data_IF_878694239478
#
_entry.id   IF_878694239478
#
_cell.length_a   1.000
_cell.length_b   1.000
_cell.length_c   1.000
_cell.angle_alpha   90.00
_cell.angle_beta   90.00
_cell.angle_gamma   90.00
#
_symmetry.space_group_name_H-M   'P 1'
#
loop_
_entity.id
_entity.type
_entity.pdbx_description
1 polymer ?
#
# COMPACT_ATOMS: atom_id res chain seq x y z
N UNK A 1 -22.02 1.50 30.53
CA UNK A 1 -23.03 2.23 29.64
C UNK A 1 -22.83 2.92 28.98
N UNK A 2 -21.96 3.30 27.83
CA UNK A 2 -21.93 4.52 27.20
C UNK A 2 -22.38 4.70 26.16
N UNK A 3 -23.48 5.61 26.27
CA UNK A 3 -24.39 5.88 25.28
C UNK A 3 -23.54 6.03 23.73
N UNK A 4 -22.95 5.88 23.45
CA UNK A 4 -22.25 5.68 22.04
C UNK A 4 -23.55 6.30 21.21
N UNK A 5 -24.13 7.31 20.80
CA UNK A 5 -24.62 7.97 19.93
C UNK A 5 -24.06 7.62 18.75
N UNK A 6 -24.71 7.15 17.69
CA UNK A 6 -24.40 6.22 16.36
C UNK A 6 -23.47 6.98 15.89
N UNK A 7 -22.29 7.42 15.39
CA UNK A 7 -21.46 8.39 15.23
C UNK A 7 -21.40 8.35 14.14
N UNK A 8 -21.32 7.05 13.10
CA UNK A 8 -21.56 6.78 11.92
C UNK A 8 -22.53 7.69 10.92
N UNK A 9 -23.75 8.07 11.68
CA UNK A 9 -24.76 9.56 10.93
C UNK A 9 -23.60 10.24 11.15
N UNK A 10 -23.32 10.48 11.70
CA UNK A 10 -22.93 11.86 12.07
C UNK A 10 -21.55 12.33 10.35
N UNK A 11 -21.36 11.16 10.54
CA UNK A 11 -19.49 11.00 9.63
C UNK A 11 -20.63 11.19 7.84
N UNK A 12 -21.73 10.50 7.92
CA UNK A 12 -22.17 10.47 6.49
C UNK A 12 -22.87 11.77 6.15
N UNK A 13 -23.07 12.97 6.70
CA UNK A 13 -22.98 14.31 6.45
C UNK A 13 -22.13 14.51 5.99
N UNK A 14 -20.86 14.03 6.09
CA UNK A 14 -19.73 15.15 5.48
C UNK A 14 -19.84 14.36 3.43
N UNK A 15 -19.75 15.58 2.65
CA UNK A 15 -19.71 15.30 1.20
C UNK A 15 -18.56 14.90 1.16
N UNK A 16 -17.41 15.30 2.01
CA UNK A 16 -16.11 15.00 1.67
C UNK A 16 -15.29 14.30 3.20
N UNK A 17 -14.12 14.16 3.26
CA UNK A 17 -13.22 13.61 3.61
C UNK A 17 -13.63 14.46 5.89
N UNK A 18 -14.24 13.33 6.55
CA UNK A 18 -14.45 13.70 7.21
C UNK A 18 -13.15 14.65 8.30
N UNK A 19 -13.58 15.50 9.14
CA UNK A 19 -12.58 16.30 9.91
C UNK A 19 -11.79 15.54 11.02
N UNK A 20 -10.37 15.62 10.85
CA UNK A 20 -9.40 15.00 11.57
C UNK A 20 -9.35 15.39 13.12
N UNK A 21 -10.07 16.63 13.11
CA UNK A 21 -10.39 16.27 14.97
C UNK A 21 -11.26 15.57 15.17
N UNK A 22 -12.83 15.30 14.48
CA UNK A 22 -13.68 14.37 14.92
C UNK A 22 -12.84 12.95 15.12
N UNK A 23 -12.45 12.47 13.82
CA UNK A 23 -11.73 11.20 14.05
C UNK A 23 -10.50 10.98 15.01
N UNK A 24 -10.10 12.13 15.74
CA UNK A 24 -8.88 11.80 17.16
C UNK A 24 -10.01 11.31 18.32
N UNK A 25 -11.42 11.63 18.12
CA UNK A 25 -11.93 11.77 19.42
C UNK A 25 -11.98 10.66 19.96
N UNK A 26 -12.31 9.45 19.46
CA UNK A 26 -11.87 7.91 19.65
C UNK A 26 -12.04 6.86 18.89
N UNK A 27 -11.87 5.73 19.21
CA UNK A 27 -11.47 4.39 18.60
C UNK A 27 -12.73 4.54 17.31
N UNK A 28 -14.03 4.53 18.06
CA UNK A 28 -15.14 4.68 17.24
C UNK A 28 -15.15 5.59 16.06
N UNK A 29 -15.29 6.91 16.64
CA UNK A 29 -15.44 7.99 15.29
C UNK A 29 -14.51 7.65 14.77
N UNK A 30 -12.89 7.35 15.02
CA UNK A 30 -11.79 7.28 13.88
C UNK A 30 -12.37 5.57 12.87
N UNK A 31 -12.99 5.13 12.97
CA UNK A 31 -13.47 3.92 12.64
C UNK A 31 -14.44 4.01 11.25
N UNK A 32 -15.48 5.11 12.12
CA UNK A 32 -16.53 5.47 11.17
C UNK A 32 -15.76 6.28 10.16
N UNK A 33 -14.92 7.35 10.29
CA UNK A 33 -14.39 8.46 9.71
C UNK A 33 -13.26 7.33 8.77
N UNK A 34 -12.20 6.57 8.88
CA UNK A 34 -12.38 5.78 7.93
C UNK A 34 -13.25 4.56 6.75
N UNK A 35 -14.55 4.99 7.28
CA UNK A 35 -15.52 4.28 6.30
C UNK A 35 -16.05 4.99 5.27
N UNK A 36 -16.11 6.30 5.27
CA UNK A 36 -16.57 7.08 4.73
C UNK A 36 -15.85 7.39 3.39
N UNK A 37 -16.64 7.61 2.38
CA UNK A 37 -15.99 7.48 1.05
C UNK A 37 -14.59 7.50 0.63
N UNK A 38 -14.47 9.16 0.94
CA UNK A 38 -12.88 9.92 0.85
C UNK A 38 -12.34 9.87 2.24
N UNK A 39 -12.64 8.47 3.27
CA UNK A 39 -11.50 8.49 3.98
C UNK A 39 -11.53 9.58 5.06
N UNK A 40 -10.16 9.18 6.24
CA UNK A 40 -9.92 10.34 6.78
C UNK A 40 -8.50 9.73 6.80
N UNK A 41 -7.90 11.03 5.76
CA UNK A 41 -6.48 10.64 5.13
C UNK A 41 -6.46 10.28 3.66
N UNK A 42 -7.71 9.93 3.08
CA UNK A 42 -7.38 8.75 2.08
C UNK A 42 -7.33 7.48 2.53
N UNK A 43 -7.29 7.17 4.10
CA UNK A 43 -7.16 6.12 4.27
C UNK A 43 -8.55 5.08 4.49
N UNK A 44 -8.71 4.34 3.87
CA UNK A 44 -10.28 3.67 3.94
C UNK A 44 -10.33 2.20 4.38
N UNK A 45 -11.39 1.76 5.25
CA UNK A 45 -11.39 0.38 5.36
C UNK A 45 -12.45 -0.30 4.32
N UNK A 46 -12.03 -1.32 4.21
CA UNK A 46 -12.44 -2.15 2.72
C UNK A 46 -12.91 -3.47 3.55
N UNK A 47 -13.49 -4.23 3.39
CA UNK A 47 -13.79 -5.42 3.80
C UNK A 47 -14.14 -5.91 2.47
N UNK A 48 -13.07 -7.53 1.78
CA UNK A 48 -13.39 -8.45 0.54
C UNK A 48 -12.87 -9.64 1.38
N UNK A 49 -13.02 -10.25 -0.06
CA UNK A 49 -12.51 -11.79 0.61
C UNK A 49 -10.86 -12.29 1.08
N UNK A 50 -10.21 -11.15 1.43
CA UNK A 50 -8.77 -11.09 2.42
C UNK A 50 -9.02 -10.83 3.39
N UNK A 51 -10.68 -10.26 3.91
CA UNK A 51 -11.01 -10.28 5.24
C UNK A 51 -11.10 -8.48 5.58
N UNK A 52 -11.14 -7.74 6.77
CA UNK A 52 -11.00 -6.45 7.02
C UNK A 52 -9.84 -5.86 6.57
N UNK A 53 -9.38 -4.60 5.99
CA UNK A 53 -8.00 -4.19 5.47
C UNK A 53 -8.34 -2.44 5.49
N UNK A 54 -7.36 -1.50 6.62
CA UNK A 54 -7.42 -0.10 6.16
C UNK A 54 -6.60 -0.15 4.89
N UNK A 55 -6.60 0.44 4.04
CA UNK A 55 -6.12 1.27 2.66
C UNK A 55 -5.94 2.01 2.73
N UNK A 56 -4.43 2.85 2.57
CA UNK A 56 -3.55 4.09 2.35
C UNK A 56 -2.81 4.28 1.03
N UNK A 57 -4.05 4.85 0.12
CA UNK A 57 -3.56 5.56 -1.07
C UNK A 57 -2.35 6.63 -0.79
N UNK A 58 -0.85 6.45 -1.66
CA UNK A 58 -0.18 7.02 -1.53
C UNK A 58 0.17 7.42 -3.09
N UNK A 59 0.51 9.01 -3.52
CA UNK A 59 1.04 9.37 -4.77
C UNK A 59 2.20 9.84 -4.11
N UNK A 60 3.08 10.28 -5.23
CA UNK A 60 4.11 10.98 -4.81
C UNK A 60 4.23 12.40 -4.59
N UNK A 61 3.19 13.13 -4.48
CA UNK A 61 3.26 14.21 -3.77
C UNK A 61 2.88 13.95 -2.20
N UNK A 62 1.69 12.70 -1.81
CA UNK A 62 1.81 12.73 -0.57
C UNK A 62 2.93 11.98 0.11
N UNK A 63 3.85 11.06 -0.16
CA UNK A 63 5.16 10.62 0.46
C UNK A 63 5.33 11.51 1.13
N UNK A 64 5.51 12.52 1.32
CA UNK A 64 5.68 13.95 2.39
C UNK A 64 4.31 13.95 3.48
N UNK A 65 3.22 13.32 3.19
CA UNK A 65 2.19 13.42 4.27
C UNK A 65 2.27 11.77 4.57
N UNK A 66 3.10 10.89 4.29
CA UNK A 66 2.92 9.64 4.46
C UNK A 66 3.70 9.74 6.15
N UNK A 67 4.71 10.26 6.64
CA UNK A 67 5.65 10.64 8.03
C UNK A 67 4.63 11.24 8.62
N UNK A 68 3.67 12.35 7.99
CA UNK A 68 3.37 13.01 8.63
C UNK A 68 1.57 12.08 9.65
N UNK A 69 1.22 11.63 8.80
CA UNK A 69 0.46 10.42 8.83
C UNK A 69 0.50 9.45 9.56
N UNK A 70 1.79 9.22 10.38
CA UNK A 70 2.33 8.00 10.45
C UNK A 70 1.88 7.60 12.05
N UNK A 71 1.59 8.70 13.08
CA UNK A 71 0.63 8.83 14.13
C UNK A 71 -0.80 8.35 14.13
N UNK A 72 -1.26 8.51 12.72
CA UNK A 72 -2.27 8.31 13.12
C UNK A 72 -2.70 6.73 12.09
N UNK A 73 -1.29 6.30 11.31
CA UNK A 73 -1.74 4.80 11.05
C UNK A 73 -1.12 3.88 11.96
N UNK A 74 -0.44 4.39 13.21
CA UNK A 74 -0.13 3.41 14.80
C UNK A 74 -1.11 3.05 15.35
N UNK A 75 -2.03 4.19 15.44
CA UNK A 75 -3.12 4.01 16.49
C UNK A 75 -4.26 3.01 16.54
N UNK A 76 -4.51 2.39 15.24
CA UNK A 76 -5.52 1.71 15.17
C UNK A 76 -5.00 0.46 14.48
N UNK A 77 -4.94 -0.97 15.84
CA UNK A 77 -4.46 -2.11 15.24
C UNK A 77 -5.17 -3.16 15.04
N UNK A 78 -6.31 -2.93 15.15
CA UNK A 78 -7.25 -4.10 15.13
C UNK A 78 -7.36 -4.21 13.53
N UNK A 79 -7.24 -3.47 12.76
CA UNK A 79 -7.43 -4.18 11.23
C UNK A 79 -5.80 -3.77 10.41
N UNK A 80 -5.20 -4.51 9.54
CA UNK A 80 -3.53 -4.75 9.13
C UNK A 80 -3.82 -3.23 7.81
N UNK A 81 -2.76 -2.80 7.95
CA UNK A 81 -2.30 -1.77 7.12
C UNK A 81 -2.15 -2.18 5.75
N UNK A 82 -2.95 -2.07 4.51
CA UNK A 82 -2.25 -1.68 3.00
C UNK A 82 -1.96 -0.62 2.45
N UNK A 83 -0.57 -0.27 2.40
CA UNK A 83 -0.37 0.84 1.80
C UNK A 83 -0.27 0.63 0.53
N UNK A 84 -1.12 1.67 -0.70
CA UNK A 84 -0.69 1.38 -1.77
C UNK A 84 -0.17 2.68 -2.23
N UNK A 85 0.92 2.16 -3.19
CA UNK A 85 2.29 3.76 -3.80
C UNK A 85 2.19 2.86 -5.07
N UNK A 86 2.00 4.12 -5.72
CA UNK A 86 2.26 4.51 -7.30
C UNK A 86 4.13 4.69 -7.62
N UNK A 87 4.90 4.39 -8.13
CA UNK A 87 6.00 5.05 -8.87
C UNK A 87 6.70 4.81 -10.04
N UNK A 88 6.21 5.87 -10.70
CA UNK A 88 6.32 6.29 -11.85
C UNK A 88 7.19 7.15 -12.24
N UNK A 89 8.52 6.36 -13.01
CA UNK A 89 9.60 6.90 -13.69
C UNK A 89 10.76 6.90 -12.75
N UNK A 90 11.80 7.07 -12.52
CA UNK A 90 13.51 7.75 -12.55
C UNK A 90 13.05 8.71 -11.35
N UNK A 91 12.40 9.74 -11.33
CA UNK A 91 11.74 10.45 -10.22
C UNK A 91 11.41 10.22 -8.95
N UNK A 92 10.54 8.72 -9.01
CA UNK A 92 10.14 8.50 -8.04
C UNK A 92 10.49 7.29 -6.84
N UNK A 93 12.11 6.99 -7.57
CA UNK A 93 13.16 6.38 -6.79
C UNK A 93 13.62 6.97 -5.41
N UNK A 94 13.51 8.23 -5.69
CA UNK A 94 13.35 9.19 -4.60
C UNK A 94 12.96 8.82 -3.34
N UNK A 95 12.14 8.52 -3.29
CA UNK A 95 10.63 8.70 -2.69
C UNK A 95 10.55 7.28 -1.89
N UNK A 96 11.42 6.06 -2.30
CA UNK A 96 11.25 4.86 -2.28
C UNK A 96 12.08 4.84 -0.36
N UNK A 97 13.03 5.00 -0.05
CA UNK A 97 13.42 4.92 1.35
C UNK A 97 12.39 5.70 2.26
N UNK A 98 11.74 6.66 1.64
CA UNK A 98 10.59 7.26 2.79
C UNK A 98 9.88 6.00 3.06
N UNK A 99 9.38 5.18 2.11
CA UNK A 99 8.26 4.08 2.43
C UNK A 99 8.96 2.87 3.26
N UNK A 100 10.25 3.16 2.81
CA UNK A 100 10.86 1.88 3.72
C UNK A 100 11.10 2.59 5.28
N UNK A 101 11.49 3.82 5.42
CA UNK A 101 11.58 4.38 7.05
C UNK A 101 10.16 4.25 7.67
N UNK A 102 9.36 4.84 6.95
CA UNK A 102 7.69 4.43 7.59
C UNK A 102 7.36 2.99 7.67
N UNK A 103 7.58 1.77 6.79
CA UNK A 103 7.44 0.46 7.23
C UNK A 103 8.01 0.40 8.50
N UNK A 104 9.10 0.40 8.76
CA UNK A 104 10.54 0.17 9.54
C UNK A 104 9.55 0.70 10.91
N UNK A 105 9.30 1.71 10.70
CA UNK A 105 8.82 2.46 12.31
C UNK A 105 7.15 1.69 12.12
N UNK A 106 6.35 1.69 11.50
CA UNK A 106 5.04 0.75 11.88
C UNK A 106 5.18 -0.61 12.75
N UNK A 107 6.54 -1.48 12.04
CA UNK A 107 7.13 -2.62 12.39
C UNK A 107 7.48 -2.53 13.55
N UNK A 108 7.84 -1.26 13.95
CA UNK A 108 8.00 -0.83 15.57
C UNK A 108 7.45 -0.93 16.34
N UNK A 109 6.24 -0.36 16.12
CA UNK A 109 5.24 0.28 16.31
C UNK A 109 3.39 -1.39 16.54
N UNK A 110 4.51 -2.33 16.13
CA UNK A 110 3.88 -3.80 16.05
C UNK A 110 2.33 -3.36 15.25
N UNK A 111 2.49 -2.54 14.24
CA UNK A 111 1.42 -2.26 13.14
C UNK A 111 1.70 -3.23 11.80
N UNK A 112 0.59 -4.09 11.47
CA UNK A 112 0.86 -5.39 10.92
C UNK A 112 0.35 -4.14 9.81
N UNK A 113 1.20 -4.84 8.73
CA UNK A 113 1.15 -4.28 7.36
C UNK A 113 1.69 -5.01 5.87
N UNK A 114 1.16 -4.66 4.90
CA UNK A 114 1.82 -4.94 3.59
C UNK A 114 1.76 -3.45 2.46
N UNK A 115 2.14 -3.84 1.73
CA UNK A 115 2.04 -2.60 -0.06
C UNK A 115 1.99 -3.57 -0.54
N UNK A 116 1.08 -2.40 -1.75
CA UNK A 116 0.89 -2.94 -3.03
C UNK A 116 1.59 -1.70 -3.93
N UNK A 117 2.56 -2.55 -4.65
CA UNK A 117 3.64 -1.24 -5.59
C UNK A 117 2.80 -1.37 -7.00
N UNK A 118 2.33 -0.13 -7.68
CA UNK A 118 2.54 -0.02 -9.37
C UNK A 118 3.49 0.91 -9.64
N UNK A 119 4.83 0.35 -10.32
CA UNK A 119 5.94 0.72 -10.34
C UNK A 119 5.60 0.66 -12.11
N UNK A 120 6.14 1.90 -12.37
CA UNK A 120 6.01 2.11 -13.96
C UNK A 120 7.23 2.95 -14.48
N UNK A 121 7.30 2.44 -15.63
CA UNK A 121 8.93 3.29 -16.34
C UNK A 121 9.82 3.05 -15.59
N UNK A 122 10.48 1.71 -14.72
CA UNK A 122 11.72 1.80 -13.87
C UNK A 122 12.61 0.54 -14.83
N UNK A 123 13.76 0.97 -14.79
CA UNK A 123 15.33 0.08 -15.75
C UNK A 123 15.65 -1.53 -14.80
N UNK A 124 14.73 -0.86 -13.14
CA UNK A 124 15.48 -2.15 -11.74
C UNK A 124 14.51 -1.94 -10.60
N UNK A 125 14.19 -2.94 -10.37
CA UNK A 125 13.24 -3.28 -9.48
C UNK A 125 14.48 -3.43 -8.42
N UNK A 126 16.02 -3.61 -8.29
CA UNK A 126 16.61 -3.74 -7.10
C UNK A 126 16.67 -2.53 -5.81
N UNK A 127 16.55 -1.02 -5.91
CA UNK A 127 16.05 -0.33 -5.30
C UNK A 127 14.87 -0.40 -4.39
N UNK A 128 13.88 -1.40 -4.94
CA UNK A 128 12.58 -1.73 -4.35
C UNK A 128 12.56 -3.31 -3.73
N UNK A 129 13.88 -3.53 -3.86
CA UNK A 129 14.18 -5.15 -2.76
C UNK A 129 13.70 -5.25 -1.31
N UNK A 130 13.73 -3.84 -0.34
CA UNK A 130 12.80 -3.95 0.84
C UNK A 130 11.72 -4.21 0.67
N UNK A 131 10.73 -2.95 -0.06
CA UNK A 131 9.65 -2.93 -0.09
C UNK A 131 8.91 -4.53 -0.81
N UNK A 132 9.33 -5.03 -1.71
CA UNK A 132 9.33 -6.62 -2.50
C UNK A 132 8.92 -7.39 -1.46
N UNK A 133 9.80 -7.31 -0.67
CA UNK A 133 9.99 -8.14 0.38
C UNK A 133 8.35 -8.46 1.51
N UNK A 134 7.72 -7.02 1.36
CA UNK A 134 6.60 -6.83 2.57
C UNK A 134 5.69 -6.38 0.91
N UNK A 135 5.86 -6.71 0.39
CA UNK A 135 4.37 -6.93 -0.92
C UNK A 135 3.40 -7.70 -0.75
N UNK A 136 2.43 -7.46 -1.40
CA UNK A 136 1.08 -8.13 -1.21
C UNK A 136 1.16 -8.54 -2.92
N UNK A 137 0.61 -7.12 -3.69
CA UNK A 137 0.45 -7.32 -5.01
C UNK A 137 1.73 -6.19 -5.65
N UNK A 138 2.22 -6.80 -6.94
CA UNK A 138 3.11 -5.78 -7.93
C UNK A 138 3.05 -5.68 -8.84
N UNK A 139 2.56 -4.67 -9.36
CA UNK A 139 2.00 -4.32 -10.61
C UNK A 139 3.14 -3.46 -11.63
N UNK A 140 4.08 -3.91 -12.51
CA UNK A 140 4.93 -3.22 -13.35
C UNK A 140 4.08 -3.47 -14.56
N UNK A 141 4.33 -1.97 -14.90
CA UNK A 141 4.01 -1.17 -16.32
C UNK A 141 5.20 -0.24 -17.24
N UNK A 142 5.16 -1.19 -18.83
CA UNK A 142 5.86 -0.29 -19.31
C UNK A 142 7.28 -0.42 -18.58
N UNK A 143 7.90 -1.08 -18.16
CA UNK A 143 9.05 -1.10 -17.07
C UNK A 143 10.08 -1.92 -18.14
N UNK A 144 11.74 -1.57 -18.02
CA UNK A 144 12.65 -2.02 -19.10
C UNK A 144 13.32 -3.13 -18.04
N UNK A 145 12.80 -3.96 -17.62
CA UNK A 145 13.69 -4.47 -16.74
C UNK A 145 14.94 -5.65 -17.05
N UNK A 146 16.39 -4.58 -17.83
CA UNK A 146 17.75 -5.50 -18.24
C UNK A 146 18.26 -6.44 -16.94
N UNK A 147 17.34 -5.94 -15.83
CA UNK A 147 18.12 -7.19 -14.77
C UNK A 147 17.02 -7.98 -14.19
N UNK A 148 15.98 -8.38 -14.62
CA UNK A 148 14.95 -9.37 -13.39
C UNK A 148 15.92 -10.34 -12.50
N UNK A 149 17.19 -10.69 -13.03
CA UNK A 149 17.98 -11.50 -12.35
C UNK A 149 18.58 -11.14 -10.92
N UNK A 150 18.34 -9.79 -10.63
CA UNK A 150 19.50 -8.98 -9.43
C UNK A 150 18.24 -9.56 -8.34
N UNK A 151 16.81 -8.79 -8.68
CA UNK A 151 15.81 -8.98 -7.16
C UNK A 151 15.28 -10.44 -7.36
N UNK A 152 15.24 -10.74 -7.92
CA UNK A 152 14.43 -12.19 -8.20
C UNK A 152 15.44 -13.60 -8.11
N UNK A 153 16.04 -13.17 -7.71
CA UNK A 153 17.50 -14.72 -8.12
C UNK A 153 16.78 -16.45 -8.30
N UNK A 154 15.60 -16.57 -7.14
CA UNK A 154 14.88 -17.49 -7.31
C UNK A 154 13.90 -17.65 -7.93
N UNK A 155 13.11 -16.45 -8.79
CA UNK A 155 11.73 -16.16 -8.72
C UNK A 155 11.19 -15.43 -7.69
N UNK A 156 10.17 -14.79 -8.27
CA UNK A 156 9.76 -13.31 -7.40
C UNK A 156 8.58 -13.94 -6.15
N UNK A 157 7.99 -15.32 -6.03
CA UNK A 157 7.41 -16.11 -5.12
C UNK A 157 8.15 -16.70 -4.67
N UNK A 158 9.09 -17.46 -4.73
CA UNK A 158 10.38 -17.73 -3.67
C UNK A 158 11.03 -16.66 -2.60
N UNK A 159 11.04 -15.11 -3.33
CA UNK A 159 12.13 -14.32 -2.71
C UNK A 159 10.48 -13.01 -1.63
N UNK A 160 9.78 -13.07 -2.40
CA UNK A 160 9.21 -12.29 -1.86
C UNK A 160 7.55 -13.43 -0.54
N UNK A 161 7.57 -13.58 0.73
CA UNK A 161 6.57 -14.86 1.42
C UNK A 161 5.24 -13.58 1.21
N UNK A 162 5.01 -12.77 1.04
CA UNK A 162 3.86 -12.14 1.13
C UNK A 162 2.96 -11.90 -0.38
N UNK A 163 3.87 -12.25 -0.97
CA UNK A 163 3.75 -11.95 -2.64
C UNK A 163 2.15 -12.89 -2.81
N UNK A 164 0.96 -12.18 -3.67
CA UNK A 164 0.22 -13.17 -3.66
C UNK A 164 0.12 -13.11 -5.42
N UNK A 165 -0.07 -11.34 -5.61
CA UNK A 165 0.33 -11.03 -7.66
C UNK A 165 1.25 -10.47 -8.21
N UNK A 166 1.53 -11.00 -9.23
CA UNK A 166 2.53 -10.37 -10.00
C UNK A 166 1.99 -10.11 -11.32
N UNK A 167 1.65 -8.98 -11.68
CA UNK A 167 1.26 -8.69 -13.30
C UNK A 167 2.14 -7.54 -13.88
N UNK A 168 2.30 -7.96 -15.10
CA UNK A 168 3.52 -7.11 -16.00
C UNK A 168 3.18 -6.92 -16.99
N UNK A 169 3.69 -5.71 -17.75
CA UNK A 169 3.50 -5.53 -19.48
C UNK A 169 4.84 -4.80 -19.35
N UNK A 170 5.62 -5.09 -20.43
CA UNK A 170 7.30 -5.14 -20.64
C UNK A 170 7.43 -4.70 -22.04
N UNK A 171 8.09 -3.14 -22.64
CA UNK A 171 8.75 -3.14 -23.53
C UNK A 171 9.85 -4.06 -24.09
N UNK A 172 10.04 -4.57 -24.96
CA UNK A 172 10.51 -5.72 -25.88
C UNK A 172 11.68 -5.00 -26.37
N UNK A 173 12.68 -4.17 -25.57
CA UNK A 173 14.08 -3.62 -26.95
C UNK A 173 14.81 -5.00 -26.90
N UNK A 174 14.93 -5.98 -27.68
CA UNK A 174 15.56 -7.17 -28.22
C UNK A 174 14.05 -8.20 -27.76
N UNK A 175 14.33 -8.95 -29.21
CA UNK A 175 13.14 -9.98 -28.79
C UNK A 175 14.04 -11.54 -28.16
N UNK A 176 12.83 -11.51 -26.74
CA UNK A 176 12.67 -12.77 -26.28
C UNK A 176 11.17 -12.93 -25.96
N UNK A 177 10.35 -14.18 -26.78
CA UNK A 177 9.23 -14.06 -26.60
C UNK A 177 9.21 -15.04 -25.22
N UNK A 178 8.98 -14.93 -24.05
CA UNK A 178 8.78 -15.34 -22.48
C UNK A 178 7.23 -14.00 -22.52
N UNK A 179 6.79 -14.76 -22.85
CA UNK A 179 5.02 -13.96 -22.20
C UNK A 179 4.36 -15.09 -20.74
N UNK A 180 5.25 -13.90 -19.96
CA UNK A 180 5.08 -14.46 -18.16
C UNK A 180 3.34 -14.54 -17.94
N UNK A 181 2.62 -15.87 -17.67
CA UNK A 181 1.92 -16.16 -17.29
C UNK A 181 1.30 -15.44 -15.99
N UNK A 182 -0.35 -15.00 -15.51
CA UNK A 182 -1.24 -15.01 -14.39
C UNK A 182 -0.25 -16.13 -13.73
N UNK A 183 0.71 -15.87 -13.05
CA UNK A 183 0.45 -16.92 -11.32
C UNK A 183 0.17 -16.51 -10.15
N UNK A 184 -1.21 -16.88 -10.36
CA UNK A 184 -2.16 -16.67 -8.83
C UNK A 184 -1.74 -18.50 -8.21
N UNK A 185 -1.04 -18.19 -6.45
CA UNK A 185 -1.49 -19.38 -6.05
C UNK A 185 -2.79 -19.87 -5.60
N UNK A 186 -3.24 -21.08 -6.23
CA UNK A 186 -4.51 -21.91 -5.46
C UNK A 186 -4.06 -22.64 -4.60
N UNK A 187 -4.89 -22.73 -3.55
CA UNK A 187 -4.70 -23.39 -2.70
C UNK A 187 -4.80 -24.89 -2.93
#
# INVERSE_FOLDING_TARGET
MFLFQNISQYTDYFRESPPLALAAINSDARECGERHEEGVLGCNIISDACGRRRTFKVNSRDIACLEHSQWWMERQRDCPLQIIVEFSGTKSLKDIPKCETVSRRLSDGKVEHTFDLYIEGVESLLPFAFLLKRSEVVVLNVCVLNTLRGAFTRGPLLTCPKLTSVTGSFLSRCGFTGGIGKTSKSE
#
